data_IF_200943659152
#
_entry.id   IF_200943659152
#
_cell.length_a   1.000
_cell.length_b   1.000
_cell.length_c   1.000
_cell.angle_alpha   90.00
_cell.angle_beta   90.00
_cell.angle_gamma   90.00
#
_symmetry.space_group_name_H-M   'P 1'
#
loop_
_entity.id
_entity.type
_entity.pdbx_description
1 polymer ?
#
# COMPACT_ATOMS: atom_id res chain seq x y z
N UNK A 1 -11.89 18.44 32.83
CA UNK A 1 -12.10 18.08 31.59
C UNK A 1 -12.14 16.62 31.15
N UNK A 2 -13.18 16.22 30.68
CA UNK A 2 -13.33 15.14 30.19
C UNK A 2 -12.58 14.45 29.13
N UNK A 3 -11.56 13.75 28.99
CA UNK A 3 -11.08 13.64 27.18
C UNK A 3 -11.77 12.42 27.19
N UNK A 4 -12.43 12.17 25.78
CA UNK A 4 -13.57 11.72 25.13
C UNK A 4 -12.16 10.73 24.91
N UNK A 5 -12.77 9.56 25.19
CA UNK A 5 -12.33 8.43 24.92
C UNK A 5 -12.67 8.13 23.97
N UNK A 6 -12.09 8.36 22.72
CA UNK A 6 -12.08 7.74 20.79
C UNK A 6 -12.97 6.09 21.72
N UNK A 7 -14.00 6.08 21.32
CA UNK A 7 -14.43 4.27 20.99
C UNK A 7 -14.00 3.59 19.87
N UNK A 8 -12.40 3.40 19.99
CA UNK A 8 -11.43 2.59 19.37
C UNK A 8 -12.85 1.06 19.32
N UNK A 9 -13.69 1.09 18.01
CA UNK A 9 -14.58 0.17 18.45
C UNK A 9 -13.62 -1.32 18.17
N UNK A 10 -13.50 -1.76 19.30
CA UNK A 10 -13.03 -2.61 19.48
C UNK A 10 -12.93 -4.44 18.47
N UNK A 11 -12.17 -4.12 17.59
CA UNK A 11 -12.53 -5.35 16.48
C UNK A 11 -12.64 -6.80 17.10
N UNK A 12 -13.91 -7.34 17.23
CA UNK A 12 -14.38 -8.73 18.43
C UNK A 12 -14.11 -9.43 17.05
N UNK A 13 -12.88 -10.59 17.02
CA UNK A 13 -12.63 -11.51 15.98
C UNK A 13 -14.26 -12.33 15.56
N UNK A 14 -14.49 -12.53 14.49
CA UNK A 14 -15.65 -13.44 14.25
C UNK A 14 -15.09 -14.99 15.15
N UNK A 15 -15.99 -15.58 15.64
CA UNK A 15 -15.91 -16.60 15.72
C UNK A 15 -15.29 -17.48 15.00
N UNK A 16 -14.33 -19.13 15.14
CA UNK A 16 -13.47 -19.75 14.34
C UNK A 16 -14.82 -20.38 13.70
N UNK A 17 -15.09 -19.95 12.87
CA UNK A 17 -15.83 -20.59 11.62
C UNK A 17 -14.94 -20.72 10.01
N UNK A 18 -14.36 -21.51 10.20
CA UNK A 18 -13.13 -21.24 9.51
C UNK A 18 -12.73 -22.46 8.38
N UNK A 19 -12.14 -21.78 7.32
CA UNK A 19 -11.16 -22.58 6.73
C UNK A 19 -9.84 -23.14 7.03
N UNK A 20 -9.71 -24.01 6.92
CA UNK A 20 -8.48 -24.65 7.37
C UNK A 20 -7.55 -23.89 8.91
N UNK A 21 -8.69 -24.03 9.97
CA UNK A 21 -8.29 -23.50 11.40
C UNK A 21 -8.05 -22.15 11.34
N UNK A 22 -8.30 -20.77 10.56
CA UNK A 22 -8.65 -19.58 10.70
C UNK A 22 -9.38 -18.51 10.18
N UNK A 23 -9.34 -17.51 10.65
CA UNK A 23 -10.81 -16.99 10.43
C UNK A 23 -10.86 -16.67 8.95
N UNK A 24 -12.10 -16.75 8.02
CA UNK A 24 -12.36 -16.05 7.11
C UNK A 24 -11.92 -14.97 6.62
N UNK A 25 -11.50 -13.78 7.31
CA UNK A 25 -11.66 -12.81 7.12
C UNK A 25 -9.89 -12.58 6.67
N UNK A 26 -9.52 -13.83 7.33
CA UNK A 26 -7.42 -13.72 7.13
C UNK A 26 -7.18 -14.05 5.53
N UNK A 27 -7.63 -14.80 4.99
CA UNK A 27 -8.10 -14.99 3.46
C UNK A 27 -8.63 -13.96 2.77
N UNK A 28 -9.47 -13.31 3.04
CA UNK A 28 -9.45 -12.10 2.04
C UNK A 28 -8.14 -10.88 1.99
N UNK A 29 -8.05 -10.75 3.32
CA UNK A 29 -6.73 -10.14 3.93
C UNK A 29 -5.40 -10.58 2.74
N UNK A 30 -5.17 -11.60 3.04
CA UNK A 30 -4.00 -12.38 2.18
C UNK A 30 -4.41 -12.51 0.92
N UNK A 31 -5.58 -12.54 0.64
CA UNK A 31 -5.99 -12.21 -1.00
C UNK A 31 -5.70 -10.59 -1.31
N UNK A 32 -5.74 -9.81 -0.38
CA UNK A 32 -5.78 -8.52 -0.83
C UNK A 32 -3.96 -8.13 -0.95
N UNK A 33 -3.62 -8.91 -0.21
CA UNK A 33 -1.90 -8.01 0.14
C UNK A 33 -1.46 -9.19 -0.75
N UNK A 34 -1.78 -10.51 -1.24
CA UNK A 34 -0.84 -11.19 -2.41
C UNK A 34 -1.28 -10.27 -3.74
N UNK A 35 -2.06 -9.94 -4.46
CA UNK A 35 -2.39 -8.93 -5.07
C UNK A 35 -1.87 -7.79 -4.66
N UNK A 36 -1.82 -6.79 -3.96
CA UNK A 36 -0.88 -5.44 -4.03
C UNK A 36 0.52 -6.07 -4.06
N UNK A 37 1.01 -6.70 -3.63
CA UNK A 37 2.80 -7.10 -3.64
C UNK A 37 2.95 -7.97 -5.27
N UNK A 38 1.85 -8.64 -6.19
CA UNK A 38 2.15 -9.14 -7.14
C UNK A 38 2.23 -7.84 -8.01
N UNK A 39 1.74 -6.62 -8.22
CA UNK A 39 1.09 -5.69 -8.51
C UNK A 39 2.54 -4.57 -8.18
N UNK A 40 3.13 -4.56 -7.21
CA UNK A 40 3.66 -3.71 -6.64
C UNK A 40 5.35 -4.33 -6.93
N UNK A 41 5.69 -5.62 -7.05
CA UNK A 41 6.69 -6.19 -7.31
C UNK A 41 6.62 -6.25 -8.77
N UNK A 42 6.22 -6.23 -9.60
CA UNK A 42 5.76 -6.57 -11.00
C UNK A 42 6.00 -4.92 -11.57
N UNK A 43 5.48 -4.03 -11.33
CA UNK A 43 5.91 -2.59 -11.44
C UNK A 43 6.65 -2.42 -11.51
N UNK A 44 7.24 -2.20 -10.37
CA UNK A 44 8.63 -2.09 -9.69
C UNK A 44 9.82 -2.69 -10.31
N UNK A 45 9.86 -3.97 -10.88
CA UNK A 45 10.46 -4.74 -12.10
C UNK A 45 11.14 -3.95 -13.23
N UNK A 46 9.80 -3.38 -13.62
CA UNK A 46 9.75 -2.81 -14.84
C UNK A 46 9.74 -0.93 -15.20
N UNK A 47 9.88 -1.07 -14.04
CA UNK A 47 9.77 0.97 -13.57
C UNK A 47 10.95 1.65 -14.21
N UNK A 48 11.76 1.59 -13.71
CA UNK A 48 13.15 2.06 -14.26
C UNK A 48 13.79 1.88 -15.69
N UNK A 49 13.65 1.07 -16.01
CA UNK A 49 13.44 0.60 -17.62
C UNK A 49 12.21 0.99 -18.89
N UNK A 50 11.11 1.18 -18.08
CA UNK A 50 10.03 2.04 -18.51
C UNK A 50 10.68 3.46 -18.88
N UNK A 51 10.78 3.77 -17.52
CA UNK A 51 11.20 5.74 -17.57
C UNK A 51 12.05 5.85 -18.16
N UNK A 52 13.11 5.30 -18.09
CA UNK A 52 14.42 5.27 -19.10
C UNK A 52 14.33 5.46 -20.38
N UNK A 53 13.67 4.35 -21.11
CA UNK A 53 12.84 4.07 -22.25
C UNK A 53 11.78 5.13 -22.95
N UNK A 54 10.77 5.16 -21.98
CA UNK A 54 9.60 6.43 -22.41
C UNK A 54 10.26 7.84 -22.28
N UNK A 55 10.87 7.89 -21.04
CA UNK A 55 10.46 9.38 -21.12
C UNK A 55 12.13 9.97 -21.10
N UNK A 56 13.21 9.34 -21.35
CA UNK A 56 14.82 9.67 -21.49
C UNK A 56 15.34 9.24 -22.27
N UNK A 57 14.41 8.64 -23.27
CA UNK A 57 15.51 7.94 -24.13
C UNK A 57 16.14 8.67 -25.52
N UNK A 58 15.85 10.21 -25.09
CA UNK A 58 16.09 11.21 -25.85
C UNK A 58 17.78 11.75 -25.44
N UNK A 59 17.84 11.31 -23.84
CA UNK A 59 19.17 11.60 -23.62
C UNK A 59 20.24 10.07 -23.70
N UNK A 60 21.69 10.77 -23.74
CA UNK A 60 22.69 9.56 -23.54
C UNK A 60 22.55 8.38 -22.54
N UNK A 61 22.51 7.26 -23.08
CA UNK A 61 21.91 6.16 -22.47
C UNK A 61 22.70 5.97 -20.52
N UNK A 62 23.88 6.66 -20.47
CA UNK A 62 23.95 7.13 -19.26
C UNK A 62 23.43 7.82 -18.00
N UNK A 63 22.95 9.17 -18.57
CA UNK A 63 22.26 9.79 -18.23
C UNK A 63 20.73 9.58 -18.26
N UNK A 64 20.10 8.88 -19.21
CA UNK A 64 18.79 8.45 -19.07
C UNK A 64 18.78 6.96 -17.78
N UNK A 65 19.72 6.30 -17.56
CA UNK A 65 19.75 5.55 -16.90
C UNK A 65 19.73 6.17 -15.07
N UNK A 66 20.23 7.22 -15.19
CA UNK A 66 20.69 8.14 -14.05
C UNK A 66 19.39 9.17 -13.45
N UNK A 67 18.65 8.96 -14.22
CA UNK A 67 17.28 10.02 -14.33
C UNK A 67 16.21 8.88 -13.98
N UNK A 68 16.35 8.21 -14.60
CA UNK A 68 15.32 6.44 -14.32
C UNK A 68 15.24 6.25 -12.95
N UNK A 69 16.81 6.00 -12.29
CA UNK A 69 17.50 5.58 -11.47
C UNK A 69 16.91 6.15 -10.12
N UNK A 70 17.24 8.21 -10.07
CA UNK A 70 16.68 8.52 -9.26
C UNK A 70 15.00 8.75 -9.30
N UNK A 71 14.51 8.45 -10.43
CA UNK A 71 12.79 8.80 -9.97
C UNK A 71 12.73 7.27 -9.56
N UNK A 72 12.89 6.13 -9.45
CA UNK A 72 12.79 4.91 -8.95
C UNK A 72 13.44 4.80 -7.47
N UNK A 73 14.19 5.60 -7.16
CA UNK A 73 14.81 5.85 -5.69
C UNK A 73 13.94 6.34 -4.51
N UNK A 74 13.39 7.80 -5.54
CA UNK A 74 12.44 8.78 -4.95
C UNK A 74 11.12 7.87 -4.64
N UNK A 75 10.51 7.13 -5.85
CA UNK A 75 9.41 6.63 -5.22
C UNK A 75 9.62 5.73 -4.22
N UNK A 76 10.89 4.71 -4.40
CA UNK A 76 10.90 3.98 -3.11
C UNK A 76 11.03 4.52 -2.22
N UNK A 77 11.52 5.53 -1.84
CA UNK A 77 11.95 6.07 -0.18
C UNK A 77 10.57 6.80 -0.03
N UNK A 78 9.50 7.44 -1.08
CA UNK A 78 8.56 8.07 -0.54
C UNK A 78 7.29 6.80 -0.25
N UNK A 79 7.54 5.30 -0.62
CA UNK A 79 6.79 4.45 -0.11
C UNK A 79 7.02 3.84 1.37
N UNK A 80 8.43 3.80 1.34
CA UNK A 80 8.76 3.28 3.04
C UNK A 80 8.00 5.24 3.91
N UNK A 81 8.45 6.27 3.56
CA UNK A 81 7.81 7.26 4.26
C UNK A 81 6.56 7.10 4.57
N UNK A 82 5.69 7.18 3.41
CA UNK A 82 4.04 7.63 3.53
C UNK A 82 3.25 6.53 4.61
N UNK A 83 3.84 4.99 4.31
CA UNK A 83 3.78 4.06 5.46
C UNK A 83 3.80 4.54 6.87
N UNK A 84 4.48 5.14 7.58
CA UNK A 84 4.56 5.75 9.25
C UNK A 84 3.09 6.73 8.61
N UNK A 85 3.00 8.03 8.13
CA UNK A 85 1.84 8.89 7.91
C UNK A 85 0.22 8.18 7.68
N UNK A 86 0.24 7.02 7.08
CA UNK A 86 -1.22 6.00 6.33
C UNK A 86 -1.26 5.42 7.84
N UNK A 87 -0.75 4.79 8.57
CA UNK A 87 -0.89 4.35 9.73
C UNK A 87 -1.20 5.65 11.20
N UNK A 88 -0.71 6.55 11.25
CA UNK A 88 -1.53 7.56 12.18
C UNK A 88 -3.21 8.19 11.43
N UNK A 89 -2.64 8.31 9.98
CA UNK A 89 -4.09 8.69 9.37
C UNK A 89 -5.12 7.88 9.95
N UNK A 90 -4.78 6.07 10.09
CA UNK A 90 -5.64 5.43 10.09
C UNK A 90 -6.42 5.34 11.43
N UNK A 91 -5.28 5.30 12.77
CA UNK A 91 -5.22 5.44 14.00
C UNK A 91 -6.46 5.89 14.50
N UNK A 92 -6.09 7.61 13.94
CA UNK A 92 -6.67 8.81 14.25
C UNK A 92 -8.21 9.26 13.81
N UNK A 93 -8.47 9.26 12.62
CA UNK A 93 -9.83 9.79 11.61
C UNK A 93 -10.59 8.11 10.95
N UNK A 94 -9.68 7.08 10.00
CA UNK A 94 -9.83 6.78 8.95
C UNK A 94 -10.56 5.62 9.71
N UNK A 95 -10.08 4.78 10.66
CA UNK A 95 -9.84 3.32 11.38
C UNK A 95 -9.04 2.42 10.16
N UNK A 96 -8.86 0.87 10.64
CA UNK A 96 -8.02 0.34 9.51
C UNK A 96 -8.86 -0.24 8.40
N UNK A 97 -9.65 -0.93 8.64
CA UNK A 97 -10.67 -1.03 7.10
C UNK A 97 -11.07 -0.61 6.18
N UNK A 98 -11.60 1.17 6.74
CA UNK A 98 -11.57 1.83 5.50
C UNK A 98 -10.08 2.90 4.69
N UNK A 99 -9.24 2.50 5.53
CA UNK A 99 -8.02 2.99 4.87
C UNK A 99 -6.97 2.05 4.42
N UNK A 100 -7.61 0.80 4.37
CA UNK A 100 -7.27 -0.25 3.65
C UNK A 100 -8.03 0.00 2.06
N UNK A 101 -9.84 -0.09 2.00
CA UNK A 101 -10.05 -0.01 1.20
C UNK A 101 -9.46 1.75 0.17
N UNK A 102 -9.60 2.57 1.07
CA UNK A 102 -9.10 4.15 0.44
C UNK A 102 -7.73 3.47 -0.46
N UNK A 103 -6.68 3.28 0.47
CA UNK A 103 -5.90 2.68 -0.11
C UNK A 103 -5.42 2.35 -1.32
N UNK A 104 -6.11 0.78 -1.23
CA UNK A 104 -6.72 0.17 -3.00
C UNK A 104 -7.19 0.57 -3.69
N UNK A 105 -7.82 1.80 -3.61
CA UNK A 105 -8.36 2.37 -4.47
C UNK A 105 -7.76 3.89 -5.24
N UNK A 106 -6.93 3.78 -4.54
CA UNK A 106 -5.73 5.30 -4.60
C UNK A 106 -4.61 4.50 -5.57
N UNK A 107 -4.57 3.39 -5.16
CA UNK A 107 -3.69 2.53 -5.75
C UNK A 107 -4.12 2.07 -7.20
N UNK A 108 -5.16 1.60 -7.26
CA UNK A 108 -5.92 1.11 -8.47
C UNK A 108 -6.17 2.49 -9.29
N UNK A 109 -6.23 3.63 -9.31
CA UNK A 109 -6.39 5.10 -9.75
C UNK A 109 -5.05 5.28 -9.99
N UNK A 110 -3.83 5.05 -9.27
CA UNK A 110 -2.32 5.47 -9.62
C UNK A 110 -2.13 4.23 -11.29
N UNK A 111 -2.55 3.33 -10.71
CA UNK A 111 -1.98 2.11 -11.67
C UNK A 111 -2.52 2.73 -13.07
N UNK A 112 -3.47 3.01 -12.89
CA UNK A 112 -4.42 3.71 -14.26
C UNK A 112 -3.63 4.71 -15.17
N UNK A 113 -3.49 6.28 -14.07
CA UNK A 113 -2.39 6.70 -14.41
C UNK A 113 -1.15 6.64 -14.92
N UNK A 114 -0.55 5.49 -14.78
CA UNK A 114 0.83 5.14 -15.15
C UNK A 114 1.03 4.52 -17.16
N UNK A 115 -0.73 4.53 -17.38
CA UNK A 115 -0.68 4.57 -18.93
C UNK A 115 -0.54 5.22 -19.43
N UNK A 116 -0.62 6.53 -19.21
CA UNK A 116 -0.65 7.92 -20.08
C UNK A 116 0.96 7.65 -20.18
N UNK A 117 1.08 8.46 -21.43
CA UNK A 117 2.29 8.76 -21.97
C UNK A 117 2.90 9.81 -21.59
N UNK A 118 2.06 10.97 -21.04
CA UNK A 118 2.72 12.11 -20.13
C UNK A 118 3.62 12.10 -18.91
N UNK A 119 4.92 12.31 -19.05
CA UNK A 119 5.71 12.26 -17.69
C UNK A 119 4.80 12.77 -16.48
N UNK A 120 4.07 14.30 -16.77
CA UNK A 120 3.97 14.54 -15.47
C UNK A 120 2.68 13.81 -14.47
N UNK A 121 1.38 13.16 -15.81
CA UNK A 121 0.61 12.65 -15.21
C UNK A 121 1.27 11.02 -14.68
N UNK A 122 2.06 10.85 -15.20
CA UNK A 122 2.72 9.17 -15.07
C UNK A 122 3.43 9.74 -13.70
N UNK A 123 4.13 10.86 -13.53
CA UNK A 123 4.63 10.73 -11.79
C UNK A 123 3.53 11.11 -10.72
N UNK A 124 2.21 11.98 -11.04
CA UNK A 124 1.13 12.04 -10.39
C UNK A 124 0.84 10.38 -9.93
N UNK A 125 0.59 9.89 -11.05
CA UNK A 125 -0.17 8.39 -10.72
C UNK A 125 0.94 7.99 -9.41
N UNK A 126 2.85 7.76 -9.86
CA UNK A 126 3.52 7.34 -8.76
C UNK A 126 3.16 7.88 -7.28
N UNK A 127 2.29 9.36 -7.36
CA UNK A 127 2.61 9.97 -6.25
C UNK A 127 0.99 9.49 -5.65
N UNK A 128 0.34 9.24 -6.21
CA UNK A 128 -1.33 8.08 -5.67
C UNK A 128 -0.86 6.99 -5.58
N UNK A 129 0.16 6.51 -6.23
CA UNK A 129 0.37 4.86 -5.84
C UNK A 129 0.91 4.86 -4.39
N UNK A 130 1.73 6.18 -4.23
CA UNK A 130 2.45 5.85 -2.65
C UNK A 130 1.36 5.95 -1.67
N UNK A 131 0.24 7.16 -1.73
CA UNK A 131 0.00 7.34 -1.33
C UNK A 131 -1.63 6.50 -0.60
N UNK A 132 -1.41 5.31 -1.73
CA UNK A 132 -2.47 4.91 -1.56
C UNK A 132 -1.48 3.44 -0.76
N UNK A 133 -0.71 3.19 -1.01
CA UNK A 133 0.20 2.20 -0.65
C UNK A 133 0.65 2.29 1.17
N UNK A 134 0.84 3.87 1.09
CA UNK A 134 1.04 4.36 2.79
C UNK A 134 -0.12 3.71 3.51
N UNK A 135 -1.54 4.12 3.38
CA UNK A 135 -2.69 3.87 4.15
C UNK A 135 -2.81 2.50 3.90
N UNK A 136 -2.55 1.87 2.62
CA UNK A 136 -2.79 0.32 3.05
C UNK A 136 -1.89 -0.85 3.42
N UNK A 137 -0.52 -0.41 3.37
CA UNK A 137 0.39 -1.81 4.16
C UNK A 137 0.37 -1.56 5.56
N UNK A 138 0.37 -0.78 6.37
CA UNK A 138 0.36 -0.74 7.88
C UNK A 138 -0.56 -1.21 8.18
N UNK A 139 -1.28 -0.97 7.68
CA UNK A 139 -3.09 -1.21 8.05
C UNK A 139 -3.69 -2.41 8.32
N UNK A 140 -3.39 -3.19 6.57
CA UNK A 140 -3.40 -4.25 6.52
C UNK A 140 -3.21 -5.59 7.60
N UNK A 141 -1.73 -5.30 8.16
CA UNK A 141 -0.73 -5.95 8.98
C UNK A 141 -1.40 -5.70 10.36
N UNK A 142 -1.72 -4.29 10.54
CA UNK A 142 -2.47 -4.13 12.35
C UNK A 142 -3.43 -5.02 11.66
N UNK A 143 -4.30 -4.34 10.97
CA UNK A 143 -5.89 -5.88 11.30
C UNK A 143 -5.43 -7.93 10.93
N UNK A 144 -4.49 -8.11 10.57
CA UNK A 144 -4.15 -9.13 10.37
C UNK A 144 -3.83 -9.17 12.06
N UNK A 145 -3.23 -9.04 12.44
CA UNK A 145 -2.94 -9.16 14.10
C UNK A 145 -4.16 -8.63 14.87
N UNK A 146 -5.09 -8.32 14.00
CA UNK A 146 -6.31 -7.98 15.26
C UNK A 146 -7.10 -9.26 15.25
N UNK A 147 -7.07 -10.30 14.12
CA UNK A 147 -7.89 -11.34 13.87
C UNK A 147 -8.07 -12.80 15.17
N UNK A 148 -6.38 -12.07 15.51
CA UNK A 148 -6.70 -13.06 16.81
C UNK A 148 -6.14 -12.56 18.29
N UNK A 149 -6.89 -13.27 19.54
CA UNK A 149 -6.57 -12.90 20.68
C UNK A 149 -5.11 -12.80 20.63
N UNK A 150 -5.06 -12.02 22.26
CA UNK A 150 -3.39 -12.28 22.14
C UNK A 150 -3.09 -13.30 22.74
N UNK A 151 -3.72 -14.04 23.06
CA UNK A 151 -3.31 -15.80 23.85
C UNK A 151 -3.49 -16.59 22.67
N UNK A 152 -3.69 -16.05 22.04
CA UNK A 152 -3.86 -17.33 20.75
C UNK A 152 -2.50 -17.46 20.05
N UNK A 153 -2.37 -18.79 20.41
CA UNK A 153 -0.99 -19.56 19.66
C UNK A 153 -0.83 -19.44 18.07
N UNK A 154 -1.58 -19.31 17.30
CA UNK A 154 -1.83 -18.98 15.85
C UNK A 154 -1.33 -18.01 15.56
N UNK A 155 -1.69 -16.61 16.43
CA UNK A 155 -0.97 -15.33 15.98
C UNK A 155 0.81 -15.19 15.75
N UNK A 156 1.54 -15.93 15.87
CA UNK A 156 2.74 -16.14 15.68
C UNK A 156 2.90 -17.34 14.22
#
# INVERSE_FOLDING_TARGET
MSGAVLDTKEFIPPPPGEKLGHPRALWMLFGAEFWERFCYYGMRALLAVYVAAQFFAHLPAGEAKAQASLTYGGYTSLVYATGILGGMIADRYLGYQRSIILGGLLMAVGCFMLLSPEIHLFLIGLAVIVAGNGLFKPNISTMVGKLYAQDDQRRD
#
